data_IF_132836681674
#
_entry.id   IF_132836681674
#
_cell.length_a   1.000
_cell.length_b   1.000
_cell.length_c   1.000
_cell.angle_alpha   90.00
_cell.angle_beta   90.00
_cell.angle_gamma   90.00
#
_symmetry.space_group_name_H-M   'P 1'
#
loop_
_entity.id
_entity.type
_entity.pdbx_description
1 polymer ?
#
# COMPACT_ATOMS: atom_id res chain seq x y z
N UNK A 1 -21.43 6.05 -12.69
CA UNK A 1 -20.49 4.79 -12.43
C UNK A 1 -19.34 4.69 -13.76
N UNK A 2 -19.21 5.01 -14.39
CA UNK A 2 -18.32 5.33 -15.40
C UNK A 2 -17.00 5.92 -14.96
N UNK A 3 -17.23 7.85 -15.03
CA UNK A 3 -16.54 8.44 -14.20
C UNK A 3 -15.70 8.22 -13.11
N UNK A 4 -15.81 6.82 -12.44
CA UNK A 4 -14.75 6.25 -11.43
C UNK A 4 -13.69 5.28 -12.13
N UNK A 5 -14.04 4.67 -13.20
CA UNK A 5 -13.21 3.92 -13.59
C UNK A 5 -12.06 4.30 -14.91
N UNK A 6 -13.01 5.40 -15.66
CA UNK A 6 -12.35 5.54 -17.14
C UNK A 6 -11.60 6.99 -16.69
N UNK A 7 -10.40 7.31 -17.05
CA UNK A 7 -9.90 8.18 -17.17
C UNK A 7 -10.12 9.59 -17.81
N UNK A 8 -10.66 10.53 -16.45
CA UNK A 8 -11.52 11.91 -16.77
C UNK A 8 -10.02 12.81 -17.63
N UNK A 9 -10.67 13.55 -18.53
CA UNK A 9 -10.10 14.67 -19.15
C UNK A 9 -9.73 15.98 -18.67
N UNK A 10 -11.06 15.72 -17.68
CA UNK A 10 -11.06 17.48 -16.71
C UNK A 10 -10.60 17.41 -15.30
N UNK A 11 -10.31 16.16 -15.08
CA UNK A 11 -9.85 16.14 -13.71
C UNK A 11 -8.31 15.32 -13.14
N UNK A 12 -7.50 16.35 -13.42
CA UNK A 12 -5.74 16.11 -13.60
C UNK A 12 -5.54 15.82 -12.20
N UNK A 13 -5.01 15.12 -11.63
CA UNK A 13 -4.27 15.16 -10.11
C UNK A 13 -3.25 16.33 -9.57
N UNK A 14 -3.59 17.24 -8.70
CA UNK A 14 -2.77 18.04 -8.43
C UNK A 14 -2.37 17.65 -7.17
N UNK A 15 -0.80 17.79 -7.62
CA UNK A 15 0.35 17.71 -6.01
C UNK A 15 -0.46 18.48 -5.44
N UNK A 16 -0.01 18.34 -3.94
CA UNK A 16 -0.61 18.86 -3.05
C UNK A 16 -1.90 19.67 -3.22
N UNK A 17 -2.85 19.19 -3.65
CA UNK A 17 -4.00 19.69 -3.69
C UNK A 17 -4.92 19.47 -2.04
N UNK A 18 -6.13 19.70 -2.04
CA UNK A 18 -6.58 19.88 -0.41
C UNK A 18 -7.05 18.17 -0.29
N UNK A 19 -7.31 17.64 -1.57
CA UNK A 19 -7.42 16.01 -1.57
C UNK A 19 -6.45 15.57 -1.81
N UNK A 20 -5.12 15.67 -1.73
CA UNK A 20 -3.72 14.89 -1.66
C UNK A 20 -3.25 15.14 -0.21
N UNK A 21 -3.47 16.36 0.33
CA UNK A 21 -3.39 16.41 1.71
C UNK A 21 -4.51 15.93 2.76
N UNK A 22 -5.50 16.13 2.36
CA UNK A 22 -6.23 15.08 3.35
C UNK A 22 -6.16 13.43 3.41
N UNK A 23 -5.36 12.97 2.01
CA UNK A 23 -5.22 11.09 2.08
C UNK A 23 -3.84 11.64 2.44
N UNK A 24 -3.08 11.96 2.61
CA UNK A 24 -1.45 11.90 3.61
C UNK A 24 -1.79 12.11 5.04
N UNK A 25 -2.68 12.95 5.38
CA UNK A 25 -3.39 12.97 6.20
C UNK A 25 -4.08 11.91 7.32
N UNK A 26 -4.82 11.23 6.41
CA UNK A 26 -5.31 10.06 6.61
C UNK A 26 -4.43 9.27 6.99
N UNK A 27 -3.58 8.60 6.49
CA UNK A 27 -2.39 7.97 5.86
C UNK A 27 -1.67 8.03 7.57
N UNK A 28 -1.45 9.40 7.81
CA UNK A 28 -0.56 9.86 9.01
C UNK A 28 -1.28 9.26 10.23
N UNK A 29 -2.57 9.19 10.31
CA UNK A 29 -3.67 8.78 11.29
C UNK A 29 -3.36 8.00 11.59
N UNK A 30 -3.26 7.11 10.29
CA UNK A 30 -3.66 5.87 10.41
C UNK A 30 -2.06 5.09 10.69
N UNK A 31 -1.25 5.71 10.89
CA UNK A 31 0.44 5.30 11.29
C UNK A 31 0.26 5.92 12.98
N UNK A 32 -0.20 6.85 13.01
CA UNK A 32 -0.58 7.50 14.73
C UNK A 32 -1.53 6.29 15.32
N UNK A 33 -2.09 6.21 15.17
CA UNK A 33 -3.47 4.88 15.37
C UNK A 33 -2.83 3.48 15.31
N UNK A 34 -1.88 3.02 14.83
CA UNK A 34 -1.50 1.56 14.82
C UNK A 34 -0.29 1.58 16.00
N UNK A 35 0.80 2.63 15.80
CA UNK A 35 1.66 2.99 17.07
C UNK A 35 0.95 3.31 18.32
N UNK A 36 -0.23 4.09 18.52
CA UNK A 36 -1.19 3.93 19.68
C UNK A 36 -1.92 2.69 20.39
N UNK A 37 -2.49 1.81 19.27
CA UNK A 37 -2.73 0.98 20.14
C UNK A 37 -2.37 -0.53 19.77
N UNK A 38 -0.57 -0.16 19.65
CA UNK A 38 0.52 -1.29 19.45
C UNK A 38 0.43 -2.22 20.72
N UNK A 39 -0.12 -1.75 21.98
CA UNK A 39 0.06 -2.83 23.12
C UNK A 39 -1.24 -3.82 22.85
N UNK A 40 -2.15 -3.04 22.38
CA UNK A 40 -3.44 -4.18 22.42
C UNK A 40 -3.20 -5.08 21.09
N UNK A 41 -2.29 -4.56 20.11
CA UNK A 41 -1.93 -5.28 18.67
C UNK A 41 -0.89 -6.94 19.27
N UNK A 42 -0.66 -6.44 20.34
CA UNK A 42 0.75 -7.47 20.34
C UNK A 42 -0.09 -8.75 21.28
N UNK A 43 -1.20 -8.16 21.64
CA UNK A 43 -2.09 -9.99 22.27
C UNK A 43 -2.39 -10.86 20.88
N UNK A 44 -2.16 -12.06 21.61
CA UNK A 44 -2.25 -12.94 20.32
C UNK A 44 -3.55 -13.42 18.92
N UNK A 45 -4.51 -13.01 19.70
CA UNK A 45 -5.85 -12.74 18.52
C UNK A 45 -6.01 -11.63 17.84
N UNK A 46 -5.56 -10.47 18.32
CA UNK A 46 -5.62 -9.04 17.56
C UNK A 46 -4.43 -8.98 17.00
N UNK A 47 -3.68 -9.89 17.17
CA UNK A 47 -2.14 -9.39 16.34
C UNK A 47 -2.39 -10.49 14.75
N UNK A 48 -2.82 -11.66 15.13
CA UNK A 48 -3.60 -12.62 13.87
C UNK A 48 -4.43 -11.72 12.93
N UNK A 49 -5.49 -11.02 13.56
CA UNK A 49 -6.62 -10.70 12.97
C UNK A 49 -6.00 -9.89 11.95
N UNK A 50 -5.14 -8.14 12.39
CA UNK A 50 -4.61 -7.57 12.58
C UNK A 50 -4.07 -8.01 11.29
N UNK A 51 -3.20 -9.19 11.47
CA UNK A 51 -1.86 -9.53 10.05
C UNK A 51 -2.80 -10.13 8.96
N UNK A 52 -3.86 -10.81 9.40
CA UNK A 52 -4.33 -10.70 8.12
C UNK A 52 -5.48 -10.45 7.66
N UNK A 53 -6.01 -9.54 8.25
CA UNK A 53 -7.12 -8.11 7.54
C UNK A 53 -5.88 -7.38 6.83
N UNK A 54 -4.71 -6.87 6.87
CA UNK A 54 -3.69 -6.26 6.19
C UNK A 54 -3.25 -7.06 4.95
N UNK A 55 -3.29 -8.79 5.37
CA UNK A 55 -2.14 -8.98 4.29
C UNK A 55 -3.82 -9.63 3.20
N UNK A 56 -5.03 -9.23 3.51
CA UNK A 56 -6.04 -9.54 2.46
C UNK A 56 -6.14 -8.16 1.84
N UNK A 57 -5.85 -7.25 2.66
CA UNK A 57 -6.19 -5.42 1.74
C UNK A 57 -5.09 -5.64 1.14
N UNK A 58 -4.10 -6.00 1.02
CA UNK A 58 -2.72 -6.47 0.23
C UNK A 58 -3.18 -7.24 -1.16
N UNK A 59 -3.28 -7.98 -0.88
CA UNK A 59 -3.64 -9.33 -2.21
C UNK A 59 -5.26 -8.54 -3.04
N UNK A 60 -6.29 -8.36 -2.16
CA UNK A 60 -7.28 -7.92 -2.60
C UNK A 60 -6.83 -6.41 -3.42
N UNK A 61 -6.29 -5.61 -3.15
CA UNK A 61 -5.81 -4.53 -3.56
C UNK A 61 -5.11 -4.87 -5.26
N UNK A 62 -4.25 -5.40 -4.76
CA UNK A 62 -3.35 -6.09 -6.40
C UNK A 62 -4.17 -7.07 -7.51
N UNK A 63 -5.11 -7.92 -6.90
CA UNK A 63 -6.21 -8.62 -7.88
C UNK A 63 -6.97 -7.76 -8.44
N UNK A 64 -7.46 -6.57 -7.49
CA UNK A 64 -8.35 -5.33 -8.00
C UNK A 64 -7.89 -4.72 -8.63
N UNK A 65 -6.47 -4.35 -8.86
CA UNK A 65 -5.70 -3.81 -9.92
C UNK A 65 -5.85 -4.10 -11.66
N UNK A 66 -5.35 -5.72 -11.12
CA UNK A 66 -5.38 -6.55 -12.32
C UNK A 66 -6.47 -6.72 -13.05
N UNK A 67 -7.84 -6.76 -12.41
CA UNK A 67 -9.64 -6.69 -12.80
C UNK A 67 -9.65 -5.45 -13.33
N UNK A 68 -9.20 -4.59 -13.01
CA UNK A 68 -9.19 -3.47 -13.64
C UNK A 68 -8.24 -2.80 -14.74
N UNK A 69 -7.32 -3.16 -14.72
CA UNK A 69 -6.90 -3.56 -15.91
C UNK A 69 -7.22 -4.24 -16.95
N UNK A 70 -7.55 -5.32 -16.33
CA UNK A 70 -8.35 -6.57 -17.48
C UNK A 70 -9.44 -5.46 -18.54
N UNK A 71 -10.55 -5.20 -17.28
CA UNK A 71 -12.06 -4.31 -17.72
C UNK A 71 -11.65 -3.07 -18.70
N UNK A 72 -10.55 -2.46 -18.28
CA UNK A 72 -9.88 -1.09 -19.55
C UNK A 72 -9.30 -1.31 -20.33
N UNK A 73 -8.76 -2.61 -20.90
CA UNK A 73 -8.68 -2.69 -21.99
C UNK A 73 -6.67 -2.37 -22.28
N UNK A 74 -6.25 -1.92 -20.89
CA UNK A 74 -4.65 -1.79 -20.30
C UNK A 74 -4.29 -2.61 -20.27
N UNK A 75 -4.66 -3.92 -20.64
CA UNK A 75 -3.76 -5.02 -19.79
C UNK A 75 -2.93 -5.24 -20.74
N UNK A 76 -1.48 -5.46 -20.55
CA UNK A 76 -0.77 -6.10 -21.62
C UNK A 76 0.56 -6.94 -20.54
N UNK A 77 0.79 -8.00 -21.10
CA UNK A 77 2.39 -9.21 -20.55
C UNK A 77 3.24 -7.99 -20.58
N UNK A 78 3.34 -6.86 -21.25
CA UNK A 78 4.72 -6.08 -20.82
C UNK A 78 4.30 -5.30 -19.50
N UNK A 79 3.21 -4.68 -19.18
CA UNK A 79 2.82 -3.29 -18.60
C UNK A 79 2.05 -4.18 -17.22
N UNK A 80 1.53 -5.39 -17.21
CA UNK A 80 0.39 -5.38 -16.01
C UNK A 80 0.94 -6.18 -15.48
N UNK A 81 2.09 -7.11 -15.74
CA UNK A 81 2.59 -8.30 -14.73
C UNK A 81 3.16 -7.25 -13.47
N UNK A 82 2.60 -8.08 -12.51
CA UNK A 82 3.15 -7.54 -10.93
C UNK A 82 4.79 -7.51 -10.84
N UNK A 83 5.49 -7.86 -12.12
CA UNK A 83 7.04 -7.56 -11.88
C UNK A 83 7.68 -6.16 -11.50
N UNK A 84 6.59 -5.23 -11.52
CA UNK A 84 6.71 -3.75 -10.99
C UNK A 84 7.71 -4.10 -9.28
N UNK A 85 8.60 -3.09 -9.03
CA UNK A 85 8.95 -3.08 -7.80
C UNK A 85 7.74 -2.80 -6.63
N UNK A 86 6.93 -2.01 -7.00
CA UNK A 86 5.76 -1.69 -6.05
C UNK A 86 5.09 -2.90 -5.84
N UNK A 87 4.42 -3.53 -6.95
CA UNK A 87 3.16 -5.07 -7.03
C UNK A 87 4.78 -6.24 -6.21
N UNK A 88 5.74 -6.16 -6.60
CA UNK A 88 6.83 -7.05 -5.67
C UNK A 88 6.81 -6.79 -4.26
N UNK A 89 7.02 -5.29 -3.85
CA UNK A 89 7.20 -5.09 -2.47
C UNK A 89 5.91 -5.14 -2.10
N UNK A 90 4.52 -4.88 -2.39
CA UNK A 90 2.95 -5.46 -1.54
C UNK A 90 3.10 -6.87 -1.79
N UNK A 91 3.43 -7.37 -2.88
CA UNK A 91 3.22 -9.21 -2.41
C UNK A 91 3.92 -9.68 -1.41
N UNK A 92 5.14 -9.30 -1.32
CA UNK A 92 6.27 -9.19 -0.16
C UNK A 92 5.87 -9.40 1.01
N UNK A 93 5.72 -7.71 1.04
CA UNK A 93 4.78 -6.97 2.24
C UNK A 93 3.99 -8.06 3.21
N UNK A 94 2.54 -8.60 1.72
CA UNK A 94 1.73 -9.48 2.22
C UNK A 94 1.92 -11.10 2.72
N UNK A 95 2.96 -11.52 2.34
CA UNK A 95 3.72 -12.32 2.94
C UNK A 95 4.76 -12.42 3.81
N UNK A 96 5.20 -11.33 4.13
CA UNK A 96 5.94 -11.25 5.58
C UNK A 96 4.72 -11.37 6.40
N UNK A 97 3.81 -10.62 6.16
CA UNK A 97 2.43 -10.73 7.45
C UNK A 97 1.94 -11.66 7.46
N UNK A 98 2.49 -12.87 6.60
CA UNK A 98 2.03 -14.55 7.10
C UNK A 98 3.19 -14.86 8.05
N UNK A 99 4.07 -14.75 7.16
CA UNK A 99 4.87 -15.67 7.69
C UNK A 99 6.47 -15.59 8.56
N UNK A 100 6.29 -13.91 8.54
CA UNK A 100 7.37 -13.71 9.75
C UNK A 100 8.64 -13.52 9.36
N UNK A 101 9.10 -13.80 7.62
CA UNK A 101 10.79 -13.99 7.85
C UNK A 101 11.16 -12.63 8.00
N UNK A 102 12.19 -13.00 8.47
CA UNK A 102 13.22 -11.15 8.77
C UNK A 102 13.84 -11.20 7.59
N UNK A 103 14.44 -11.97 6.63
CA UNK A 103 14.96 -11.73 5.56
C UNK A 103 13.58 -10.62 4.20
N UNK A 104 11.89 -11.03 4.40
CA UNK A 104 11.34 -10.36 3.74
C UNK A 104 11.21 -9.14 4.40
N UNK A 105 11.23 -9.02 5.50
CA UNK A 105 10.85 -7.40 6.02
C UNK A 105 12.45 -6.74 6.09
N UNK A 106 13.68 -7.03 5.69
CA UNK A 106 14.45 -6.49 5.55
C UNK A 106 14.29 -5.75 3.98
N UNK A 107 13.96 -6.73 3.29
CA UNK A 107 13.61 -6.05 1.82
C UNK A 107 12.54 -5.64 2.00
N UNK A 108 11.31 -5.78 2.29
CA UNK A 108 10.74 -4.82 2.27
C UNK A 108 10.57 -3.74 2.94
N UNK A 109 11.23 -3.49 4.04
CA UNK A 109 11.35 -2.43 5.03
C UNK A 109 12.36 -1.52 4.29
N UNK A 110 13.67 -1.71 3.20
CA UNK A 110 13.92 -0.89 2.75
C UNK A 110 13.72 -0.50 1.44
N UNK A 111 13.28 -1.46 1.04
CA UNK A 111 13.07 -1.04 -0.45
C UNK A 111 11.47 -0.32 -0.68
N UNK A 112 10.48 -1.38 -0.02
CA UNK A 112 9.39 -1.49 0.22
C UNK A 112 8.74 -0.24 0.42
N UNK A 113 9.33 0.48 1.95
CA UNK A 113 8.86 1.21 2.68
C UNK A 113 8.94 2.84 1.90
N UNK A 114 10.71 2.68 0.95
CA UNK A 114 10.96 3.95 0.88
C UNK A 114 10.39 4.39 -0.50
N UNK A 115 10.67 3.40 -1.36
CA UNK A 115 10.01 3.55 -2.56
C UNK A 115 7.87 3.92 -2.85
N UNK A 116 7.54 3.46 -1.72
CA UNK A 116 6.10 3.82 -1.30
C UNK A 116 5.88 5.19 -0.44
N UNK A 117 6.58 5.39 0.30
CA UNK A 117 6.63 6.75 0.64
C UNK A 117 6.93 7.69 -0.20
N UNK A 118 7.77 7.10 -1.07
CA UNK A 118 8.27 8.47 -2.12
C UNK A 118 6.87 8.21 -3.61
N UNK A 119 6.35 7.47 -3.59
CA UNK A 119 5.52 7.26 -4.39
C UNK A 119 4.03 8.16 -4.23
N UNK A 120 3.79 7.78 -2.78
CA UNK A 120 2.93 8.78 -1.74
C UNK A 120 2.42 10.25 -1.85
N UNK A 121 4.26 10.63 -1.90
CA UNK A 121 4.53 11.73 -1.71
C UNK A 121 4.36 12.69 -2.75
N UNK A 122 4.89 12.00 -3.93
CA UNK A 122 5.14 12.79 -5.72
C UNK A 122 4.00 11.21 -6.65
N UNK A 123 3.06 11.23 -6.01
CA UNK A 123 2.74 10.09 -7.12
C UNK A 123 2.34 10.36 -8.65
N UNK A 124 2.98 9.97 -9.36
CA UNK A 124 2.65 9.90 -10.86
C UNK A 124 1.30 9.23 -11.48
N UNK A 125 0.42 9.62 -10.70
CA UNK A 125 -1.20 9.42 -11.01
C UNK A 125 -1.70 10.53 -11.88
N UNK A 126 -1.21 11.19 -12.54
CA UNK A 126 -1.54 12.21 -13.59
C UNK A 126 -3.15 12.32 -13.64
N UNK A 127 -3.57 11.57 -14.82
CA UNK A 127 -5.16 11.51 -15.17
C UNK A 127 -6.16 11.10 -13.87
N UNK A 128 -5.49 10.58 -13.06
CA UNK A 128 -6.43 10.13 -11.87
C UNK A 128 -6.21 10.51 -10.62
N UNK A 129 -7.11 11.53 -10.32
CA UNK A 129 -7.44 11.61 -8.89
C UNK A 129 -8.90 11.55 -8.37
N UNK A 130 -8.89 11.75 -7.18
CA UNK A 130 -10.04 11.20 -6.26
C UNK A 130 -11.22 12.24 -6.94
N UNK A 131 -12.30 11.01 -7.45
CA UNK A 131 -12.67 9.82 -6.27
C UNK A 131 -12.58 8.36 -7.52
N UNK A 132 -11.45 8.81 -8.23
CA UNK A 132 -11.01 7.43 -9.63
C UNK A 132 -10.52 6.63 -8.50
N UNK A 133 -10.72 5.13 -9.07
CA UNK A 133 -10.59 3.91 -8.41
C UNK A 133 -8.89 3.76 -8.21
N UNK A 134 -8.06 4.52 -9.59
CA UNK A 134 -7.06 4.42 -9.56
C UNK A 134 -6.08 5.16 -8.49
N UNK A 135 -6.80 6.24 -8.40
CA UNK A 135 -6.32 7.23 -7.01
C UNK A 135 -6.78 6.55 -5.58
N UNK A 136 -7.74 6.03 -5.69
CA UNK A 136 -7.80 5.00 -4.34
C UNK A 136 -7.29 4.06 -3.83
N UNK A 137 -6.85 2.87 -5.22
CA UNK A 137 -5.92 2.01 -5.37
C UNK A 137 -4.49 2.41 -5.23
N UNK A 138 -4.26 3.10 -5.57
CA UNK A 138 -2.53 3.93 -5.48
C UNK A 138 -2.42 3.72 -4.12
N UNK A 139 -3.17 5.07 -3.26
CA UNK A 139 -2.93 5.08 -2.07
C UNK A 139 -3.32 3.90 -0.80
N UNK A 140 -4.26 2.85 -0.91
CA UNK A 140 -4.26 2.23 -0.12
C UNK A 140 -3.07 0.67 -0.71
N UNK A 141 -2.87 0.55 -2.26
CA UNK A 141 -1.57 -0.15 -2.22
C UNK A 141 -0.20 0.25 -1.71
N UNK A 142 0.28 1.29 -1.80
CA UNK A 142 1.59 2.06 -1.32
C UNK A 142 1.46 2.12 0.29
N UNK A 143 -0.14 2.79 0.87
CA UNK A 143 0.23 3.05 2.17
C UNK A 143 -0.66 1.75 3.33
N UNK A 144 -0.79 1.02 2.38
CA UNK A 144 -0.62 -0.60 3.19
C UNK A 144 0.74 -1.51 3.01
N UNK A 145 1.79 -1.35 2.18
CA UNK A 145 2.76 -1.69 2.32
C UNK A 145 3.64 -0.95 3.32
N UNK A 146 3.24 0.33 3.41
CA UNK A 146 4.09 1.17 4.77
C UNK A 146 3.53 0.75 5.77
N UNK A 147 2.18 0.57 6.29
CA UNK A 147 1.39 0.06 7.53
C UNK A 147 1.97 -1.15 7.77
N UNK A 148 2.05 -2.24 7.10
CA UNK A 148 2.67 -3.87 7.16
C UNK A 148 3.56 -3.68 7.66
N UNK A 149 4.63 -2.93 7.20
CA UNK A 149 6.05 -2.87 7.80
C UNK A 149 5.80 -2.56 9.14
N UNK A 150 5.38 -1.14 9.25
CA UNK A 150 5.44 -0.81 10.36
C UNK A 150 4.87 -1.28 11.63
N UNK A 151 3.93 -2.32 11.13
CA UNK A 151 3.24 -3.22 12.32
C UNK A 151 4.33 -4.07 12.42
N UNK A 152 5.03 -4.88 11.77
CA UNK A 152 6.19 -5.39 12.31
C UNK A 152 7.49 -4.62 13.07
N UNK A 153 7.60 -3.53 12.83
CA UNK A 153 8.12 -2.86 13.60
C UNK A 153 7.59 -2.43 15.38
N UNK A 154 6.35 -1.73 15.25
CA UNK A 154 5.52 -1.78 16.53
C UNK A 154 5.52 -2.54 17.39
N UNK A 155 4.50 -3.46 16.48
CA UNK A 155 3.60 -4.58 17.28
C UNK A 155 4.84 -5.95 17.28
N UNK A 156 5.39 -6.13 16.03
CA UNK A 156 6.36 -7.49 16.21
C UNK A 156 7.62 -7.50 17.20
N UNK A 157 7.84 -5.97 16.67
CA UNK A 157 9.62 -5.38 17.21
C UNK A 157 10.62 -5.80 16.29
N UNK A 158 10.56 -5.85 15.08
CA UNK A 158 11.28 -5.84 14.19
C UNK A 158 11.52 -4.53 14.04
N UNK A 159 13.43 -5.00 14.09
CA UNK A 159 14.53 -4.05 13.79
C UNK A 159 15.45 -3.77 12.54
N UNK A 160 15.08 -2.66 12.09
CA UNK A 160 15.93 -2.36 10.49
C UNK A 160 17.90 -2.43 11.08
N UNK A 161 18.09 -3.60 11.36
CA UNK A 161 18.99 -3.58 10.46
C UNK A 161 20.02 -3.77 9.36
N UNK A 162 20.59 -2.59 9.72
CA UNK A 162 21.74 -2.10 8.41
C UNK A 162 22.97 -3.44 7.76
N UNK A 163 23.07 -4.15 8.47
CA UNK A 163 23.73 -5.35 8.49
C UNK A 163 23.04 -6.83 8.05
N UNK A 164 22.79 -6.49 6.06
CA UNK A 164 22.22 -7.93 5.53
C UNK A 164 24.22 -8.82 5.62
#
# INVERSE_FOLDING_TARGET
MRELFEPGTENVFQLFSSVHLYTLGAFLLMVILLFSFRKTLRDTRFNLIARVGLFLVLIISEISLQAWLWWSGHWSYQYSLPLHLSSISLILSALLLLTKKYALFEFTYFVGVGSALQAMITPDISLYTFPHYRYVHFFISHGGTVIANLFMVFVAGYRPTGKS
#
